data_IF_680421396711
#
_entry.id   IF_680421396711
#
_cell.length_a   1.000
_cell.length_b   1.000
_cell.length_c   1.000
_cell.angle_alpha   90.00
_cell.angle_beta   90.00
_cell.angle_gamma   90.00
#
_symmetry.space_group_name_H-M   'P 1'
#
loop_
_entity.id
_entity.type
_entity.pdbx_description
1 polymer ?
#
# COMPACT_ATOMS: atom_id res chain seq x y z
N UNK A 1 -11.50 -19.26 -5.24
CA UNK A 1 -11.75 -17.57 -5.22
C UNK A 1 -10.21 -16.73 -5.07
N UNK A 2 -9.95 -16.06 -5.60
CA UNK A 2 -9.02 -15.21 -4.99
C UNK A 2 -9.11 -13.53 -4.40
N UNK A 3 -8.83 -12.67 -3.93
CA UNK A 3 -9.34 -11.77 -2.78
C UNK A 3 -8.12 -10.96 -3.96
N UNK A 4 -8.39 -9.71 -4.82
CA UNK A 4 -8.05 -8.94 -5.24
C UNK A 4 -8.20 -7.39 -4.91
N UNK A 5 -7.01 -6.10 -4.98
CA UNK A 5 -6.91 -5.23 -4.61
C UNK A 5 -8.23 -4.24 -4.66
N UNK A 6 -8.56 -4.14 -5.76
CA UNK A 6 -9.63 -3.31 -5.87
C UNK A 6 -11.10 -3.79 -5.43
N UNK A 7 -11.14 -5.46 -4.74
CA UNK A 7 -12.43 -5.39 -3.75
C UNK A 7 -12.43 -4.74 -2.37
N UNK A 8 -11.55 -4.08 -2.09
CA UNK A 8 -11.31 -3.15 -1.28
C UNK A 8 -11.17 -1.73 -1.01
N UNK A 9 -10.22 -1.88 -1.99
CA UNK A 9 -9.27 -0.50 -2.67
C UNK A 9 -10.08 -0.01 -4.06
N UNK A 10 -11.11 0.30 -4.62
CA UNK A 10 -11.46 0.37 -5.95
C UNK A 10 -10.50 1.86 -6.76
N UNK A 11 -9.37 1.09 -7.69
CA UNK A 11 -9.01 2.38 -8.36
C UNK A 11 -7.65 2.73 -7.07
N UNK A 12 -7.28 2.19 -6.42
CA UNK A 12 -6.50 2.59 -5.30
C UNK A 12 -7.29 3.55 -4.11
N UNK A 13 -8.45 3.61 -4.45
CA UNK A 13 -8.53 4.75 -3.15
C UNK A 13 -8.86 4.07 -1.30
N UNK A 14 -8.96 5.42 -1.29
CA UNK A 14 -8.94 5.14 0.95
C UNK A 14 -7.42 4.55 1.32
N UNK A 15 -6.10 4.16 0.30
CA UNK A 15 -5.01 3.66 0.38
C UNK A 15 -4.41 4.87 1.07
N UNK A 16 -4.59 5.70 1.18
CA UNK A 16 -4.00 7.08 1.79
C UNK A 16 -2.59 6.91 1.43
N UNK A 17 -1.64 7.24 0.48
CA UNK A 17 -0.63 6.72 -0.31
C UNK A 17 0.39 7.99 0.55
N UNK A 18 0.01 9.05 0.31
CA UNK A 18 0.41 10.25 1.04
C UNK A 18 0.96 10.66 2.31
N UNK A 19 0.04 9.63 3.00
CA UNK A 19 0.50 9.81 4.46
C UNK A 19 1.56 8.86 4.81
N UNK A 20 2.00 7.77 3.99
CA UNK A 20 3.39 7.19 4.45
C UNK A 20 5.12 7.84 4.75
N UNK A 21 5.80 7.85 5.10
CA UNK A 21 5.75 6.56 6.53
C UNK A 21 4.47 7.34 7.83
N UNK A 22 4.17 6.30 8.19
CA UNK A 22 3.05 6.10 9.30
C UNK A 22 3.31 5.07 10.34
N UNK A 23 3.16 4.99 11.42
CA UNK A 23 2.81 3.89 12.65
C UNK A 23 1.55 3.33 12.23
N UNK A 24 2.06 1.86 11.61
CA UNK A 24 0.69 0.60 10.99
C UNK A 24 0.25 -0.29 12.46
N UNK A 25 -0.91 -0.24 13.48
CA UNK A 25 -1.22 -0.79 14.00
C UNK A 25 -1.45 -1.80 13.97
N UNK A 26 -1.33 -2.53 12.54
CA UNK A 26 -2.05 -4.06 12.16
C UNK A 26 -0.29 -4.44 12.11
N UNK A 27 0.84 -3.66 12.28
CA UNK A 27 2.05 -4.30 12.15
C UNK A 27 3.15 -3.64 13.54
N UNK A 28 2.46 -3.02 14.41
CA UNK A 28 2.96 -2.52 15.15
C UNK A 28 4.48 -1.81 15.17
N UNK A 29 4.60 -1.14 14.17
CA UNK A 29 5.75 -0.45 13.95
C UNK A 29 5.74 0.70 12.56
N UNK A 30 6.35 1.53 12.80
CA UNK A 30 6.29 2.62 11.37
C UNK A 30 6.13 2.14 10.25
N UNK A 31 5.93 1.98 9.53
CA UNK A 31 5.73 1.37 7.73
C UNK A 31 5.77 2.55 6.98
N UNK A 32 6.50 1.84 5.53
CA UNK A 32 6.17 2.36 4.16
C UNK A 32 5.25 2.07 2.96
N UNK A 33 4.70 2.46 2.51
CA UNK A 33 3.79 2.09 1.71
C UNK A 33 3.94 0.67 1.16
N UNK A 34 5.02 0.37 0.41
CA UNK A 34 5.84 -1.36 0.66
C UNK A 34 5.37 -1.89 1.42
N UNK A 35 5.61 -1.88 2.43
CA UNK A 35 5.61 -2.82 3.58
C UNK A 35 3.55 -2.68 3.83
N UNK A 36 3.27 -1.96 3.85
CA UNK A 36 1.37 -2.08 3.54
C UNK A 36 1.22 -2.75 2.50
N UNK A 37 1.41 -2.53 1.41
CA UNK A 37 1.27 -3.74 0.15
C UNK A 37 1.42 -4.78 0.50
N UNK A 38 2.62 -4.79 1.03
CA UNK A 38 2.87 -6.37 1.02
C UNK A 38 2.55 -7.17 2.30
N UNK A 39 1.82 -6.81 3.60
CA UNK A 39 0.89 -7.00 4.22
C UNK A 39 -0.07 -7.53 3.70
N UNK A 40 -0.96 -6.27 2.96
CA UNK A 40 -2.14 -6.69 2.28
C UNK A 40 -1.84 -8.12 1.37
N UNK A 41 -0.60 -8.23 0.56
CA UNK A 41 -0.48 -9.15 -0.37
C UNK A 41 -0.44 -10.85 0.36
N UNK A 42 0.04 -10.38 1.65
CA UNK A 42 -0.05 -11.69 2.33
C UNK A 42 -1.14 -11.95 3.46
N UNK A 43 -1.72 -11.38 3.82
CA UNK A 43 -2.79 -11.74 4.52
C UNK A 43 -4.33 -11.59 4.21
N UNK A 44 -4.89 -10.54 3.26
CA UNK A 44 -6.42 -10.45 2.91
C UNK A 44 -5.97 -11.43 1.06
N UNK A 45 -5.05 -11.02 0.91
CA UNK A 45 -4.86 -11.74 -0.50
C UNK A 45 -4.34 -13.20 -0.63
N UNK A 46 -3.79 -13.76 0.68
CA UNK A 46 -2.49 -14.63 0.36
C UNK A 46 -1.59 -15.09 -0.34
N UNK A 47 -0.84 -14.13 -1.00
CA UNK A 47 0.21 -14.13 -1.94
C UNK A 47 1.62 -14.41 -1.44
N UNK A 48 2.05 -14.10 -2.25
CA UNK A 48 3.42 -14.38 -2.36
C UNK A 48 4.23 -12.33 -1.92
N UNK A 49 4.80 -12.27 -0.73
CA UNK A 49 5.74 -11.26 -0.65
C UNK A 49 6.51 -10.66 -2.29
N UNK A 50 6.47 -9.50 -2.64
CA UNK A 50 7.40 -8.60 -3.27
C UNK A 50 8.36 -8.35 -2.86
N UNK A 51 9.73 -8.58 -3.49
CA UNK A 51 10.42 -7.96 -3.21
C UNK A 51 10.80 -6.39 -3.56
N UNK A 52 11.43 -5.72 -2.41
CA UNK A 52 11.11 -4.32 -2.43
C UNK A 52 11.46 -3.62 -3.38
N UNK A 53 12.28 -4.27 -4.48
CA UNK A 53 12.92 -3.14 -5.25
C UNK A 53 12.57 -3.83 -6.50
N UNK A 54 11.34 -4.65 -6.60
CA UNK A 54 11.11 -5.85 -7.64
C UNK A 54 10.51 -4.83 -8.55
N UNK A 55 10.35 -4.56 -10.02
CA UNK A 55 9.41 -4.04 -11.27
C UNK A 55 8.22 -3.75 -10.53
N UNK A 56 7.56 -5.15 -10.54
CA UNK A 56 6.32 -4.94 -9.68
C UNK A 56 5.54 -4.33 -8.19
N UNK A 57 6.47 -4.45 -7.75
CA UNK A 57 6.41 -3.51 -5.97
C UNK A 57 6.53 -1.81 -6.79
N UNK A 58 7.56 -1.35 -7.66
CA UNK A 58 7.56 -0.36 -8.28
C UNK A 58 6.49 0.36 -8.70
N UNK A 59 5.85 -0.68 -9.73
CA UNK A 59 4.53 -0.55 -10.31
C UNK A 59 3.45 -0.13 -9.67
N UNK A 60 3.14 -1.41 -8.41
CA UNK A 60 2.22 -0.93 -7.45
C UNK A 60 2.53 0.32 -6.62
N UNK A 61 3.49 0.67 -5.72
CA UNK A 61 3.92 2.37 -5.20
C UNK A 61 3.25 3.00 -6.72
N UNK A 62 3.77 3.23 -7.68
CA UNK A 62 3.81 4.13 -8.94
C UNK A 62 2.21 4.63 -9.47
N UNK A 63 1.20 3.28 -9.30
CA UNK A 63 -0.15 3.52 -9.58
C UNK A 63 -0.55 4.25 -8.10
N UNK A 64 -0.40 3.33 -7.47
CA UNK A 64 -1.19 3.90 -5.97
C UNK A 64 -0.96 5.16 -5.89
N UNK A 65 0.32 5.98 -6.35
CA UNK A 65 0.49 7.51 -5.82
C UNK A 65 -0.24 8.26 -6.80
N UNK A 66 -0.08 7.61 -8.18
CA UNK A 66 -0.47 8.51 -9.09
C UNK A 66 -2.10 8.72 -9.16
N UNK A 67 -2.80 7.88 -8.15
CA UNK A 67 -4.27 8.36 -7.82
C UNK A 67 -4.36 9.11 -6.73
N UNK A 68 -3.47 9.19 -6.38
CA UNK A 68 -3.30 10.76 -5.37
C UNK A 68 -2.50 11.77 -5.37
N UNK A 69 -2.59 11.84 -6.97
CA UNK A 69 -1.88 13.20 -7.77
C UNK A 69 -2.41 14.30 -7.36
N UNK A 70 -1.26 15.45 -6.82
CA UNK A 70 -1.61 16.93 -6.59
C UNK A 70 -2.38 16.48 -5.55
N UNK A 71 -2.57 15.75 -4.16
CA UNK A 71 -2.37 15.38 -2.57
C UNK A 71 -1.32 16.18 -1.66
N UNK A 72 -1.19 16.97 -0.98
CA UNK A 72 -0.14 17.28 -0.08
C UNK A 72 0.32 16.20 0.95
N UNK A 73 1.27 15.90 0.94
CA UNK A 73 2.15 14.72 1.77
C UNK A 73 2.09 14.93 3.33
N UNK A 74 1.63 14.18 4.00
CA UNK A 74 0.92 14.84 5.44
C UNK A 74 1.58 13.29 5.80
N UNK A 75 2.51 13.35 6.56
CA UNK A 75 3.34 11.48 6.95
C UNK A 75 2.60 11.78 8.75
N UNK A 76 2.97 10.48 8.59
CA UNK A 76 2.41 10.49 10.36
C UNK A 76 1.36 10.42 10.27
N UNK A 77 -0.01 10.38 9.33
CA UNK A 77 -1.27 11.02 9.67
C UNK A 77 -1.59 9.41 9.73
N UNK A 78 -2.79 9.41 10.38
CA UNK A 78 -4.21 8.31 10.39
C UNK A 78 -3.30 6.95 10.79
#
# INVERSE_FOLDING_TARGET
>A
MGVSCDMCHPDASNTHPETYPKFQPQMGRVALLRDMINWCIQHPVRGKALAPDSPEMRDLEAYILAQRKGVALEYGKH
#
